data_IF_545571503339
#
_entry.id   IF_545571503339
#
_cell.length_a   1.000
_cell.length_b   1.000
_cell.length_c   1.000
_cell.angle_alpha   90.00
_cell.angle_beta   90.00
_cell.angle_gamma   90.00
#
_symmetry.space_group_name_H-M   'P 1'
#
loop_
_entity.id
_entity.type
_entity.pdbx_description
1 polymer ?
#
# COMPACT_ATOMS: atom_id res chain seq x y z
N UNK A 1 1.61 -23.00 -0.26
CA UNK A 1 1.66 -22.29 -1.34
C UNK A 1 2.64 -20.93 -1.19
N UNK A 2 3.47 -21.47 -2.16
CA UNK A 2 4.74 -20.32 -1.54
C UNK A 2 4.41 -19.39 -1.96
N UNK A 3 4.32 -18.07 -1.91
CA UNK A 3 4.17 -16.89 -2.83
C UNK A 3 5.36 -16.25 -3.73
N UNK A 4 5.46 -16.85 -5.02
CA UNK A 4 6.78 -16.51 -5.57
C UNK A 4 6.69 -14.87 -5.60
N UNK A 5 8.44 -14.85 -5.44
CA UNK A 5 8.78 -13.26 -5.23
C UNK A 5 8.30 -12.81 -6.75
N UNK A 6 7.21 -11.75 -5.76
CA UNK A 6 7.17 -10.67 -7.30
C UNK A 6 8.24 -10.10 -7.94
N UNK A 7 8.75 -10.25 -9.29
CA UNK A 7 9.51 -9.49 -9.44
C UNK A 7 9.28 -7.94 -9.73
N UNK A 8 9.94 -7.77 -8.92
CA UNK A 8 9.87 -6.26 -8.92
C UNK A 8 11.14 -5.52 -9.72
N UNK A 9 10.87 -4.44 -10.44
CA UNK A 9 11.73 -3.81 -11.67
C UNK A 9 12.43 -2.93 -10.51
N UNK A 10 13.81 -3.06 -10.63
CA UNK A 10 14.93 -2.58 -9.66
C UNK A 10 14.78 -0.95 -9.63
N UNK A 11 14.22 -0.38 -10.61
CA UNK A 11 13.86 0.77 -10.43
C UNK A 11 12.35 1.47 -9.52
N UNK A 12 11.61 0.21 -8.81
CA UNK A 12 11.17 0.40 -8.34
C UNK A 12 11.40 0.21 -6.87
N UNK A 13 12.37 -0.55 -6.71
CA UNK A 13 13.00 -1.20 -5.41
C UNK A 13 14.05 -0.27 -4.82
N UNK A 14 14.21 1.38 -5.23
CA UNK A 14 14.30 2.55 -4.82
C UNK A 14 13.35 3.39 -4.38
N UNK A 15 12.47 3.08 -4.48
CA UNK A 15 10.91 3.96 -4.38
C UNK A 15 9.86 3.07 -3.57
N UNK A 16 9.67 1.99 -3.79
CA UNK A 16 9.31 0.91 -2.55
C UNK A 16 9.77 1.04 -1.76
N UNK A 17 9.23 1.73 -0.70
CA UNK A 17 9.33 0.99 1.01
C UNK A 17 8.07 0.66 1.10
N UNK A 18 7.59 -0.56 0.80
CA UNK A 18 6.36 -0.81 1.72
C UNK A 18 6.03 -2.55 1.15
N UNK A 19 5.49 -2.99 2.70
CA UNK A 19 4.77 -4.36 2.55
C UNK A 19 3.72 -4.34 1.40
N UNK A 20 4.20 -5.51 0.52
CA UNK A 20 3.27 -6.01 -0.16
C UNK A 20 2.17 -7.24 0.77
N UNK A 21 1.08 -6.55 1.10
CA UNK A 21 0.55 -7.63 1.52
C UNK A 21 -0.70 -8.09 0.51
N UNK A 22 -0.34 -9.61 0.79
CA UNK A 22 -1.26 -10.51 -0.20
C UNK A 22 -2.12 -10.98 0.80
N UNK A 23 -3.44 -10.81 0.78
CA UNK A 23 -4.51 -11.70 1.38
C UNK A 23 -5.00 -12.91 -0.14
N UNK A 24 -4.53 -14.43 0.48
CA UNK A 24 -5.25 -15.29 -0.53
C UNK A 24 -6.50 -15.56 -0.44
N UNK A 25 -7.26 -15.37 0.62
CA UNK A 25 -8.34 -15.43 0.89
C UNK A 25 -9.36 -14.68 0.14
N UNK A 26 -8.93 -13.41 0.42
CA UNK A 26 -9.81 -12.34 -0.34
C UNK A 26 -9.44 -12.08 -1.93
N UNK A 27 -8.01 -12.28 -2.29
CA UNK A 27 -7.24 -12.13 -3.34
C UNK A 27 -6.99 -10.55 -3.37
N UNK A 28 -7.01 -9.72 -2.29
CA UNK A 28 -6.37 -8.16 -2.10
C UNK A 28 -5.00 -8.13 -2.42
N UNK A 29 -4.59 -7.42 -3.27
CA UNK A 29 -3.15 -6.99 -2.94
C UNK A 29 -3.16 -5.22 -2.22
N UNK A 30 -2.83 -5.02 -1.25
CA UNK A 30 -2.14 -4.02 -0.68
C UNK A 30 -0.78 -3.67 -0.97
N UNK A 31 -0.41 -2.63 -1.81
CA UNK A 31 1.23 -2.11 -1.92
C UNK A 31 0.98 -0.64 -1.70
N UNK A 32 1.54 -0.81 -0.28
CA UNK A 32 2.46 0.63 0.10
C UNK A 32 3.54 0.97 -0.46
N UNK A 33 3.95 2.19 -1.39
CA UNK A 33 4.60 2.94 -2.29
C UNK A 33 5.14 4.20 -1.25
N UNK A 34 6.00 3.76 -0.71
CA UNK A 34 6.85 4.91 0.51
C UNK A 34 7.60 5.85 -0.55
N UNK A 35 7.45 6.59 -0.81
CA UNK A 35 8.57 7.46 -1.51
C UNK A 35 9.21 8.30 -0.40
N UNK A 36 10.26 8.01 -0.36
CA UNK A 36 11.27 8.56 0.53
C UNK A 36 11.76 9.46 -0.44
N UNK A 37 11.49 10.49 -0.50
CA UNK A 37 12.58 11.93 -1.03
C UNK A 37 12.27 11.89 -2.81
N UNK A 38 12.39 13.24 -3.13
CA UNK A 38 12.01 13.87 -4.88
C UNK A 38 13.26 14.32 -5.37
N UNK A 39 13.10 13.69 -6.66
CA UNK A 39 11.94 14.24 -7.65
C UNK A 39 11.13 12.94 -7.84
N UNK A 40 10.05 12.44 -7.31
CA UNK A 40 9.05 11.82 -8.13
C UNK A 40 9.45 11.91 -9.90
N UNK A 41 9.99 11.23 -10.28
CA UNK A 41 10.66 11.25 -11.60
C UNK A 41 9.69 10.75 -12.74
N UNK A 42 10.04 10.79 -14.16
CA UNK A 42 9.49 10.19 -14.92
C UNK A 42 9.11 8.85 -15.46
N UNK A 43 10.37 8.49 -14.71
CA UNK A 43 10.81 6.97 -14.67
C UNK A 43 10.14 5.96 -13.67
N UNK A 44 9.74 6.49 -12.56
CA UNK A 44 8.62 6.21 -11.53
C UNK A 44 7.42 5.60 -12.08
N UNK A 45 6.46 7.06 -12.83
CA UNK A 45 5.28 6.37 -13.56
C UNK A 45 5.46 5.43 -14.55
N UNK A 46 6.43 5.09 -15.34
CA UNK A 46 6.96 4.22 -16.23
C UNK A 46 7.22 3.00 -15.36
N UNK A 47 7.78 2.66 -14.60
CA UNK A 47 7.74 1.72 -13.14
C UNK A 47 6.97 1.05 -13.38
N UNK A 48 6.06 2.05 -12.58
CA UNK A 48 4.26 1.61 -11.88
C UNK A 48 4.12 1.56 -13.13
N UNK A 49 3.70 1.89 -14.52
CA UNK A 49 3.52 2.00 -15.49
C UNK A 49 3.53 0.16 -16.10
N UNK A 50 4.77 -0.12 -16.19
CA UNK A 50 5.16 -1.73 -16.61
C UNK A 50 4.85 -2.49 -15.34
N UNK A 51 5.22 -2.42 -14.14
CA UNK A 51 4.65 -2.80 -12.81
C UNK A 51 3.04 -3.61 -12.50
N UNK A 52 1.97 -2.18 -12.67
CA UNK A 52 0.88 -2.66 -12.41
C UNK A 52 0.25 -3.74 -13.47
N UNK A 53 0.14 -3.92 -14.52
CA UNK A 53 0.44 -5.08 -15.41
C UNK A 53 0.63 -6.54 -15.15
N UNK A 54 2.20 -6.38 -14.46
CA UNK A 54 3.03 -7.46 -13.80
C UNK A 54 2.35 -8.01 -12.91
N UNK A 55 1.22 -7.48 -11.89
CA UNK A 55 0.51 -7.79 -10.60
C UNK A 55 -0.68 -9.18 -11.54
N UNK A 56 -0.07 -10.18 -12.14
CA UNK A 56 -1.14 -11.05 -12.90
C UNK A 56 -2.13 -11.26 -11.19
N UNK A 57 -3.70 -10.94 -12.10
CA UNK A 57 -4.76 -11.18 -10.76
C UNK A 57 -4.72 -11.03 -9.48
N UNK A 58 -4.68 -9.94 -8.96
CA UNK A 58 -5.83 -9.87 -8.47
C UNK A 58 -6.96 -8.49 -9.05
N UNK A 59 -7.79 -8.86 -9.27
CA UNK A 59 -9.00 -7.37 -9.47
C UNK A 59 -8.71 -6.52 -8.19
N UNK A 60 -8.44 -6.75 -7.42
CA UNK A 60 -8.41 -6.03 -6.27
C UNK A 60 -6.71 -5.08 -5.94
N UNK A 61 -6.84 -4.09 -6.58
CA UNK A 61 -5.58 -3.30 -5.82
C UNK A 61 -5.79 -2.40 -5.46
N UNK A 62 -4.64 -1.54 -4.27
CA UNK A 62 -4.83 -0.53 -3.41
C UNK A 62 -3.20 -0.37 -3.60
N UNK A 63 -3.23 0.92 -3.84
CA UNK A 63 -1.97 1.54 -4.09
C UNK A 63 -2.20 2.70 -3.45
N UNK A 64 -1.05 2.97 -2.41
CA UNK A 64 -0.97 4.48 -1.65
C UNK A 64 -0.10 4.70 -1.54
N UNK A 65 0.69 5.91 -1.16
CA UNK A 65 1.69 6.58 -1.26
C UNK A 65 1.82 7.93 -1.45
N UNK A 66 3.01 8.68 -0.99
CA UNK A 66 3.31 10.25 -0.86
C UNK A 66 4.24 10.36 -2.77
N UNK A 67 2.96 10.58 -3.35
CA UNK A 67 3.54 10.57 -4.91
C UNK A 67 4.34 11.71 -5.34
N UNK A 68 3.92 13.06 -4.15
CA UNK A 68 4.77 14.57 -5.01
C UNK A 68 4.54 14.90 -6.23
N UNK A 69 3.32 14.40 -6.75
CA UNK A 69 2.70 15.17 -8.09
C UNK A 69 1.99 16.19 -7.81
N UNK A 70 2.25 17.22 -7.73
CA UNK A 70 0.90 18.51 -8.26
C UNK A 70 0.41 18.54 -9.15
N UNK A 71 -0.73 18.83 -8.92
CA UNK A 71 -2.67 18.47 -9.84
C UNK A 71 -3.07 19.38 -9.53
N UNK A 72 -4.04 20.58 -10.18
CA UNK A 72 -5.14 21.11 -9.81
C UNK A 72 -6.24 21.05 -9.25
N UNK A 73 -6.61 19.23 -9.36
CA UNK A 73 -7.84 18.65 -9.21
C UNK A 73 -7.05 18.25 -7.45
N UNK A 74 -5.82 18.38 -7.47
CA UNK A 74 -5.73 18.55 -5.66
C UNK A 74 -5.14 19.35 -4.81
N UNK A 75 -5.67 20.20 -5.23
CA UNK A 75 -5.29 21.75 -4.24
C UNK A 75 -4.07 22.03 -4.80
N UNK A 76 -3.41 22.04 -5.46
CA UNK A 76 -2.04 22.74 -6.05
C UNK A 76 -2.50 23.79 -7.01
N UNK A 77 -1.92 24.98 -6.65
CA UNK A 77 -2.09 26.00 -7.83
C UNK A 77 -1.72 25.78 -9.46
N UNK A 78 -0.98 24.40 -9.56
CA UNK A 78 -0.39 24.47 -10.53
C UNK A 78 -0.44 23.07 -10.68
N UNK A 79 -0.94 22.48 -12.27
CA UNK A 79 -0.74 20.88 -12.51
C UNK A 79 1.18 20.88 -13.20
N UNK A 80 1.92 20.29 -12.85
CA UNK A 80 3.36 20.30 -12.99
C UNK A 80 3.23 18.49 -13.44
N UNK A 81 4.44 18.19 -14.16
CA UNK A 81 5.17 17.45 -15.07
C UNK A 81 4.62 15.88 -14.34
N UNK A 82 5.23 15.45 -13.37
CA UNK A 82 4.70 14.75 -12.86
C UNK A 82 2.87 14.29 -12.35
N UNK A 83 2.20 15.47 -11.82
CA UNK A 83 1.15 15.04 -11.64
C UNK A 83 0.25 15.20 -13.29
N UNK A 84 1.07 15.57 -14.34
CA UNK A 84 0.24 14.79 -15.40
C UNK A 84 0.20 13.47 -15.64
N UNK A 85 1.91 12.76 -15.84
CA UNK A 85 1.98 11.61 -15.81
C UNK A 85 1.01 10.82 -14.71
N UNK A 86 0.88 11.26 -13.96
CA UNK A 86 -0.17 10.42 -12.62
C UNK A 86 -1.28 10.15 -13.31
N UNK A 87 -1.95 11.68 -13.42
CA UNK A 87 -3.12 11.23 -14.04
C UNK A 87 -3.65 11.05 -15.50
N UNK A 88 -2.46 10.80 -16.19
CA UNK A 88 -2.40 9.49 -17.54
C UNK A 88 -2.50 8.10 -16.97
N UNK A 89 -1.57 7.46 -16.42
CA UNK A 89 -1.11 6.49 -15.43
C UNK A 89 -2.37 6.11 -15.06
N UNK A 90 -3.40 6.58 -14.18
CA UNK A 90 -4.24 6.58 -13.28
C UNK A 90 -5.88 5.80 -14.41
N UNK A 91 -5.47 7.17 -15.74
CA UNK A 91 -6.69 7.10 -16.86
C UNK A 91 -6.59 5.67 -17.58
N UNK A 92 -5.03 5.32 -18.16
CA UNK A 92 -4.99 3.74 -18.29
C UNK A 92 -4.82 2.90 -18.04
N UNK A 93 -5.02 2.81 -16.32
CA UNK A 93 -4.93 1.79 -15.66
C UNK A 93 -6.06 1.67 -14.71
N UNK A 94 -7.64 2.77 -15.00
CA UNK A 94 -8.62 2.41 -15.05
C UNK A 94 -8.53 2.21 -12.96
N UNK A 95 -7.64 3.35 -12.35
CA UNK A 95 -7.43 3.31 -11.11
C UNK A 95 -9.02 4.59 -10.71
N UNK A 96 -9.41 3.95 -9.70
CA UNK A 96 -10.63 5.11 -9.07
C UNK A 96 -9.67 5.93 -8.39
N UNK A 97 -9.77 6.90 -7.50
CA UNK A 97 -9.23 7.71 -6.55
C UNK A 97 -9.97 7.65 -5.06
N UNK A 98 -10.00 7.36 -4.25
CA UNK A 98 -10.96 7.38 -2.78
C UNK A 98 -10.54 8.74 -2.43
N UNK A 99 -9.77 9.20 -2.44
CA UNK A 99 -9.19 10.67 -1.23
C UNK A 99 -10.35 11.56 -1.86
N UNK A 100 -10.82 12.19 -0.42
CA UNK A 100 -11.63 13.35 -0.31
C UNK A 100 -11.13 14.28 -1.30
N UNK A 101 -11.90 15.34 -1.92
CA UNK A 101 -11.69 16.34 -2.55
C UNK A 101 -11.55 17.93 -1.09
N UNK A 102 -10.44 18.34 -0.70
CA UNK A 102 -10.66 19.09 -0.15
C UNK A 102 -10.03 18.90 1.47
N UNK A 103 -9.39 17.67 1.14
CA UNK A 103 -8.81 16.80 2.78
C UNK A 103 -7.60 16.89 1.96
N UNK A 104 -7.03 17.92 2.93
CA UNK A 104 -5.34 17.93 2.59
C UNK A 104 -4.49 16.59 2.97
N UNK A 105 -3.58 15.59 2.94
CA UNK A 105 -2.85 15.15 4.05
C UNK A 105 -1.53 15.90 4.06
N UNK A 106 -0.86 17.10 3.54
CA UNK A 106 0.20 17.42 4.04
C UNK A 106 -0.33 19.00 4.86
N UNK A 107 0.42 18.94 6.18
CA UNK A 107 -0.10 20.79 6.13
C UNK A 107 1.04 21.60 5.54
N UNK A 108 -0.08 22.74 5.74
CA UNK A 108 0.63 23.98 5.33
C UNK A 108 1.47 24.65 5.91
N UNK A 109 2.49 25.31 6.30
CA UNK A 109 3.35 26.29 6.63
C UNK A 109 2.66 27.77 6.90
N UNK A 110 3.56 28.93 7.29
CA UNK A 110 3.11 30.37 7.08
C UNK A 110 3.79 30.62 5.60
N UNK A 111 4.80 29.67 4.84
CA UNK A 111 4.86 30.21 3.39
C UNK A 111 4.02 29.26 2.68
N UNK A 112 3.49 28.66 2.97
CA UNK A 112 2.79 27.49 2.36
C UNK A 112 1.74 27.00 2.50
N UNK A 113 1.09 27.16 1.39
CA UNK A 113 -0.60 26.29 1.41
C UNK A 113 -0.72 24.66 1.74
N UNK A 114 -1.75 24.02 2.84
CA UNK A 114 -2.20 22.69 2.65
C UNK A 114 -1.93 22.13 1.64
N UNK A 115 -1.33 21.15 1.16
CA UNK A 115 -1.52 19.99 0.02
C UNK A 115 -1.62 18.62 -0.06
N UNK A 116 -1.95 17.90 -0.84
CA UNK A 116 -2.34 16.55 -1.12
C UNK A 116 -1.54 15.64 -1.61
N UNK A 117 -0.31 15.32 -1.22
CA UNK A 117 0.82 14.71 -1.78
C UNK A 117 1.03 12.88 -1.79
N UNK A 118 -0.07 13.01 -0.51
CA UNK A 118 -0.19 11.23 -0.38
C UNK A 118 -1.51 11.08 -1.21
N UNK A 119 -1.83 10.17 -2.22
CA UNK A 119 -2.76 9.55 -2.82
C UNK A 119 -2.94 8.04 -2.59
N UNK A 120 -4.34 7.63 -2.70
CA UNK A 120 -4.35 6.49 -2.37
C UNK A 120 -4.92 5.90 -4.16
N UNK A 121 -4.90 4.93 -4.58
CA UNK A 121 -5.42 4.69 -5.93
C UNK A 121 -6.07 3.12 -5.42
N UNK A 122 -7.22 2.66 -6.45
CA UNK A 122 -8.12 1.35 -6.16
C UNK A 122 -8.27 1.02 -7.18
N UNK A 123 -7.89 -0.48 -7.33
CA UNK A 123 -8.82 -0.66 -8.94
C UNK A 123 -9.76 -2.03 -8.15
N UNK A 124 -10.66 -2.18 -8.86
CA UNK A 124 -11.38 -3.31 -8.72
C UNK A 124 -12.78 -2.87 -7.58
N UNK A 125 -13.65 -3.80 -7.79
CA UNK A 125 -15.24 -3.50 -6.82
C UNK A 125 -15.00 -3.42 -5.73
N UNK A 126 -14.00 -3.06 -5.22
CA UNK A 126 -13.32 -2.49 -3.44
C UNK A 126 -14.25 -1.77 -3.23
N UNK A 127 -15.41 -1.78 -2.05
CA UNK A 127 -15.66 -0.59 -1.09
C UNK A 127 -14.91 0.15 -0.46
N UNK A 128 -14.37 1.38 -0.86
CA UNK A 128 -13.19 1.72 0.07
C UNK A 128 -13.92 3.55 0.77
N UNK A 129 -13.67 3.00 2.02
CA UNK A 129 -13.68 4.73 2.90
C UNK A 129 -12.57 4.88 3.14
N UNK A 130 -12.24 6.40 2.55
CA UNK A 130 -10.86 6.96 2.97
C UNK A 130 -11.17 8.62 3.80
N UNK A 131 -10.65 8.58 4.87
CA UNK A 131 -10.23 10.07 5.33
C UNK A 131 -8.66 10.38 6.10
N UNK A 132 -8.39 11.43 6.04
CA UNK A 132 -7.25 12.00 6.31
C UNK A 132 -7.87 12.08 8.05
N UNK A 133 -7.04 11.30 8.91
CA UNK A 133 -7.49 11.75 10.22
C UNK A 133 -6.55 12.87 10.82
N UNK A 134 -6.71 13.71 11.90
CA UNK A 134 -6.59 14.97 12.54
C UNK A 134 -5.27 14.15 13.64
N UNK A 135 -4.10 13.21 13.36
CA UNK A 135 -3.68 12.93 13.90
C UNK A 135 -2.20 12.77 12.83
N UNK A 136 -1.21 12.81 13.67
CA UNK A 136 0.53 13.34 12.87
C UNK A 136 1.28 12.64 13.41
N UNK A 137 2.10 12.17 12.94
CA UNK A 137 3.53 11.23 14.03
C UNK A 137 4.67 12.07 13.71
N UNK A 138 4.62 12.74 14.74
CA UNK A 138 6.04 13.69 14.21
C UNK A 138 6.00 14.97 13.41
N UNK A 139 5.28 14.48 11.74
CA UNK A 139 5.73 15.12 10.55
C UNK A 139 4.91 16.05 10.45
N UNK A 140 5.03 17.05 9.31
CA UNK A 140 3.77 17.49 8.56
C UNK A 140 2.81 17.02 8.18
N UNK A 141 2.84 15.67 7.28
CA UNK A 141 2.20 14.61 7.07
C UNK A 141 1.11 14.33 8.00
N UNK A 142 -0.53 14.00 8.02
CA UNK A 142 -1.50 13.53 8.04
C UNK A 142 -1.24 12.02 8.16
N UNK A 143 -2.23 11.17 9.35
CA UNK A 143 -2.48 9.57 9.04
C UNK A 143 -3.75 9.67 8.04
N UNK A 144 -3.58 8.72 7.30
CA UNK A 144 -4.36 8.31 6.47
C UNK A 144 -5.33 7.03 6.80
N UNK A 145 -6.30 7.28 7.09
CA UNK A 145 -7.17 5.77 7.44
C UNK A 145 -7.99 4.72 6.22
N UNK A 146 -8.28 3.98 6.00
CA UNK A 146 -8.56 3.09 4.91
C UNK A 146 -9.57 2.48 5.85
N UNK A 147 -10.47 2.03 5.21
CA UNK A 147 -11.43 0.72 6.05
C UNK A 147 -12.19 0.57 4.74
N UNK A 148 -11.89 -0.68 4.42
CA UNK A 148 -11.65 -2.28 3.25
C UNK A 148 -13.22 -2.37 3.38
N UNK A 149 -14.19 -2.89 2.60
CA UNK A 149 -15.33 -4.09 3.02
C UNK A 149 -15.09 -4.52 2.00
N UNK A 150 -14.72 -5.84 2.64
CA UNK A 150 -14.43 -7.34 1.58
C UNK A 150 -15.79 -7.99 1.72
N UNK A 151 -16.08 -8.09 0.63
CA UNK A 151 -17.47 -8.81 0.69
C UNK A 151 -17.26 -10.24 0.15
N UNK A 152 -16.27 -10.89 -0.07
CA UNK A 152 -15.97 -12.38 0.39
C UNK A 152 -15.53 -12.79 1.81
N UNK A 153 -16.94 -13.23 2.52
CA UNK A 153 -16.45 -13.90 3.36
C UNK A 153 -15.34 -14.80 3.52
N UNK A 154 -13.65 -14.85 3.85
CA UNK A 154 -12.97 -16.04 3.65
C UNK A 154 -13.58 -17.74 3.91
N UNK A 155 -13.96 -18.34 3.39
CA UNK A 155 -14.10 -19.63 3.29
C UNK A 155 -13.20 -19.88 4.59
N UNK A 156 -13.58 -20.35 5.86
CA UNK A 156 -13.28 -20.68 7.06
C UNK A 156 -11.87 -21.95 6.80
N UNK A 157 -10.94 -21.80 6.24
CA UNK A 157 -10.04 -23.14 6.22
C UNK A 157 -9.51 -23.26 7.65
N UNK A 158 -9.99 -24.61 8.36
CA UNK A 158 -9.43 -24.82 9.34
C UNK A 158 -8.13 -24.75 9.10
N UNK A 159 -7.41 -23.89 9.78
CA UNK A 159 -5.71 -23.75 10.39
C UNK A 159 -5.61 -24.74 11.43
N UNK A 160 -4.29 -25.91 11.39
CA UNK A 160 -4.16 -26.41 12.73
C UNK A 160 -3.20 -25.06 13.42
N UNK A 161 -4.04 -25.37 14.82
CA UNK A 161 -3.25 -24.30 15.50
C UNK A 161 -3.04 -25.20 16.57
N UNK A 162 -1.35 -24.89 16.25
CA UNK A 162 -0.75 -25.53 17.26
C UNK A 162 -0.28 -24.90 18.88
N UNK A 163 -1.01 -25.70 19.98
CA UNK A 163 -0.59 -25.14 21.38
C UNK A 163 0.31 -25.02 21.68
N UNK A 164 1.06 -24.44 21.80
CA UNK A 164 2.19 -24.27 21.92
C UNK A 164 2.13 -24.08 23.90
N UNK A 165 1.59 -24.37 24.30
CA UNK A 165 1.79 -24.66 25.93
C UNK A 165 1.75 -26.26 25.94
N UNK A 166 0.64 -26.67 25.15
CA UNK A 166 0.92 -28.58 24.95
C UNK A 166 1.95 -29.11 24.47
N UNK A 167 2.60 -28.47 23.17
CA UNK A 167 4.32 -28.54 22.96
C UNK A 167 4.66 -28.23 23.97
N UNK A 168 5.22 -27.45 24.58
CA UNK A 168 6.08 -27.28 25.78
C UNK A 168 6.45 -27.92 26.75
N UNK A 169 4.76 -28.52 27.18
CA UNK A 169 4.57 -29.45 28.16
C UNK A 169 5.15 -30.31 27.88
N UNK A 170 4.70 -31.53 26.68
CA UNK A 170 5.24 -32.82 26.13
C UNK A 170 6.94 -32.39 25.87
N UNK A 171 7.85 -31.32 25.88
CA UNK A 171 8.74 -31.10 25.70
C UNK A 171 9.61 -31.50 27.16
N UNK A 172 9.03 -30.52 27.65
CA UNK A 172 9.40 -30.79 28.95
C UNK A 172 9.14 -32.28 30.09
N UNK A 173 8.02 -33.53 29.58
CA UNK A 173 8.29 -34.16 30.10
C UNK A 173 8.71 -35.44 28.85
N UNK A 174 9.98 -34.79 28.25
CA UNK A 174 10.94 -35.65 27.34
C UNK A 174 11.58 -35.33 28.08
N UNK A 175 12.72 -36.06 29.12
CA UNK A 175 14.27 -36.06 29.46
C UNK A 175 14.92 -36.14 28.31
N UNK A 176 15.48 -35.50 28.17
CA UNK A 176 16.68 -36.28 27.41
C UNK A 176 17.32 -37.17 28.43
N UNK A 177 17.45 -38.84 27.85
CA UNK A 177 18.82 -39.32 27.95
C UNK A 177 20.07 -38.90 27.20
N UNK A 178 20.69 -38.90 27.63
CA UNK A 178 21.97 -38.31 27.48
C UNK A 178 23.16 -39.41 27.22
N UNK A 179 23.41 -39.39 25.74
CA UNK A 179 24.35 -40.45 25.03
C UNK A 179 25.23 -40.08 25.45
N UNK A 180 25.69 -41.02 26.41
CA UNK A 180 27.52 -39.74 26.71
C UNK A 180 27.64 -41.49 25.92
N UNK A 181 28.90 -41.76 25.04
CA UNK A 181 30.08 -42.73 24.99
C UNK A 181 31.40 -41.85 25.12
#
# INVERSE_FOLDING_TARGET
MLVEPLDIPCTLVKYLVGVVYYDPSSKILLALLSFCNPPVTSSLFSALGKFLPSLSSPTDLILGGDFNAPHTLRSYPQTLKPGRLLCCLVQERHLTLPNTRGSPTRAGTTSQRPTTPDLTFCRGPLSVQWRVTAEKLLSDDFLIHLSISISHVPRRRLVTHIDWNAFRTALASHSFESYEN
#
